data_IF_484943531526
#
_entry.id   IF_484943531526
#
_cell.length_a   1.000
_cell.length_b   1.000
_cell.length_c   1.000
_cell.angle_alpha   90.00
_cell.angle_beta   90.00
_cell.angle_gamma   90.00
#
_symmetry.space_group_name_H-M   'P 1'
#
loop_
_entity.id
_entity.type
_entity.pdbx_description
1 polymer ?
#
# COMPACT_ATOMS: atom_id res chain seq x y z
N UNK A 1 0.24 39.77 9.57
CA UNK A 1 -1.26 38.86 9.54
C UNK A 1 -1.06 37.56 8.56
N UNK A 2 -1.70 36.58 9.63
CA UNK A 2 -1.37 34.76 9.50
C UNK A 2 -3.11 34.79 8.35
N UNK A 3 -2.75 34.71 7.31
CA UNK A 3 -3.36 34.31 6.51
C UNK A 3 -3.93 32.56 6.44
N UNK A 4 -5.54 32.36 6.52
CA UNK A 4 -5.78 31.52 6.58
C UNK A 4 -6.23 31.18 5.37
N UNK A 5 -6.51 29.81 4.94
CA UNK A 5 -7.03 29.12 3.32
C UNK A 5 -7.92 28.31 4.22
N UNK A 6 -9.36 28.33 3.94
CA UNK A 6 -10.31 27.28 4.31
C UNK A 6 -10.67 27.14 2.87
N UNK A 7 -10.73 25.45 2.80
CA UNK A 7 -11.70 24.48 1.99
C UNK A 7 -12.65 23.37 2.52
N UNK A 8 -13.84 23.53 2.20
CA UNK A 8 -14.33 22.26 2.83
C UNK A 8 -13.93 20.70 1.94
N UNK A 9 -13.02 20.44 2.85
CA UNK A 9 -12.47 18.65 2.43
C UNK A 9 -13.54 17.93 1.72
N UNK A 10 -14.55 17.98 2.31
CA UNK A 10 -15.46 17.03 1.33
C UNK A 10 -16.53 17.89 1.07
N UNK A 11 -16.85 18.38 0.04
CA UNK A 11 -17.69 19.27 -1.02
C UNK A 11 -18.43 18.34 -1.88
N UNK A 12 -17.94 16.92 -2.14
CA UNK A 12 -18.58 16.40 -3.16
C UNK A 12 -17.67 14.61 -2.24
N UNK A 13 -19.07 14.15 -2.15
CA UNK A 13 -18.93 12.32 -1.70
C UNK A 13 -17.64 11.66 -2.36
N UNK A 14 -17.49 11.60 -3.39
CA UNK A 14 -16.63 11.25 -4.34
C UNK A 14 -15.40 12.05 -4.67
N UNK A 15 -15.08 13.08 -3.90
CA UNK A 15 -13.74 13.64 -4.11
C UNK A 15 -12.91 13.62 -3.42
N UNK A 16 -11.77 12.72 -3.62
CA UNK A 16 -10.61 12.49 -3.14
C UNK A 16 -9.74 14.11 -2.42
N UNK A 17 -8.70 13.48 -1.33
CA UNK A 17 -9.11 15.01 -0.39
C UNK A 17 -7.56 15.40 -1.13
N UNK A 18 -6.61 14.71 -2.35
CA UNK A 18 -5.86 15.49 -3.03
C UNK A 18 -6.51 16.13 -4.27
N UNK A 19 -7.83 15.73 -4.57
CA UNK A 19 -8.47 16.97 -5.77
C UNK A 19 -9.34 18.12 -4.53
N UNK A 20 -9.31 17.60 -3.39
CA UNK A 20 -10.07 18.73 -2.62
C UNK A 20 -8.79 20.02 -2.07
N UNK A 21 -7.92 19.45 -2.08
CA UNK A 21 -5.97 20.10 -1.94
C UNK A 21 -5.90 21.04 -3.44
N UNK A 22 -6.05 20.27 -4.48
CA UNK A 22 -5.21 21.18 -5.54
C UNK A 22 -6.40 21.89 -5.82
N UNK A 23 -7.68 21.87 -5.38
CA UNK A 23 -8.40 22.90 -5.85
C UNK A 23 -8.46 24.17 -4.49
N UNK A 24 -8.34 23.72 -3.46
CA UNK A 24 -7.79 25.01 -2.82
C UNK A 24 -6.90 25.72 -3.25
N UNK A 25 -5.99 24.83 -3.30
CA UNK A 25 -4.34 25.44 -4.12
C UNK A 25 -4.77 26.51 -5.46
N UNK A 26 -5.52 26.25 -6.49
CA UNK A 26 -6.03 27.03 -7.46
C UNK A 26 -6.95 27.81 -7.07
N UNK A 27 -7.83 27.77 -5.90
CA UNK A 27 -9.17 28.79 -5.79
C UNK A 27 -7.77 29.67 -4.96
N UNK A 28 -7.53 30.03 -4.32
CA UNK A 28 -6.76 30.57 -3.41
C UNK A 28 -5.54 31.03 -3.80
N UNK A 29 -4.14 30.51 -4.96
CA UNK A 29 -2.98 30.80 -5.26
C UNK A 29 -3.47 30.98 -6.53
N UNK A 30 -4.09 30.56 -7.27
CA UNK A 30 -4.43 30.59 -8.59
C UNK A 30 -2.68 29.56 -9.45
N UNK A 31 -2.50 28.87 -8.48
CA UNK A 31 -1.52 27.85 -8.85
C UNK A 31 -2.19 26.64 -9.50
N UNK A 32 -1.83 26.20 -10.71
CA UNK A 32 -2.83 24.74 -11.29
C UNK A 32 -1.33 23.37 -11.20
N UNK A 33 -1.85 22.41 -10.07
CA UNK A 33 -1.88 20.93 -10.12
C UNK A 33 -1.90 19.84 -10.55
N UNK A 34 -1.58 19.50 -11.32
CA UNK A 34 -2.15 18.34 -12.19
C UNK A 34 -1.56 16.99 -11.88
N UNK A 35 -0.30 17.10 -11.23
CA UNK A 35 0.95 15.82 -10.79
C UNK A 35 -0.41 15.46 -9.25
N UNK A 36 0.04 14.04 -9.22
CA UNK A 36 -0.15 12.91 -7.89
C UNK A 36 0.99 13.07 -7.25
N UNK A 37 0.72 13.41 -5.84
CA UNK A 37 1.54 12.44 -5.20
C UNK A 37 3.03 12.38 -5.05
N UNK A 38 4.24 12.76 -4.71
CA UNK A 38 5.51 12.12 -5.46
C UNK A 38 6.08 11.87 -4.10
N UNK A 39 7.38 11.03 -3.89
CA UNK A 39 8.54 10.94 -3.03
C UNK A 39 9.95 10.93 -3.97
N UNK A 40 10.41 11.95 -4.07
CA UNK A 40 12.15 11.67 -4.08
C UNK A 40 12.90 10.88 -2.85
N UNK A 41 13.52 10.23 -3.75
CA UNK A 41 14.98 9.51 -2.92
C UNK A 41 15.76 9.43 -3.64
N UNK A 42 16.62 9.38 -2.70
CA UNK A 42 18.26 10.05 -3.34
C UNK A 42 18.29 7.96 -3.96
N UNK A 43 19.06 8.05 -5.05
CA UNK A 43 19.63 6.52 -5.56
C UNK A 43 20.83 6.15 -4.71
N UNK A 44 21.27 7.08 -4.08
CA UNK A 44 22.58 6.64 -3.08
C UNK A 44 21.73 5.88 -1.80
N UNK A 45 20.81 6.56 -1.30
CA UNK A 45 19.86 5.78 -0.16
C UNK A 45 19.36 4.38 -0.44
N UNK A 46 18.68 4.23 -1.71
CA UNK A 46 18.46 3.09 -2.85
C UNK A 46 19.33 1.91 -2.20
N UNK A 47 20.53 2.54 -3.27
CA UNK A 47 21.57 1.70 -3.32
C UNK A 47 21.61 1.33 -1.63
N UNK A 48 22.13 2.23 -0.58
CA UNK A 48 22.37 1.25 0.57
C UNK A 48 21.71 0.65 0.93
N UNK A 49 19.97 0.91 1.04
CA UNK A 49 19.32 -0.24 1.64
C UNK A 49 18.70 -1.69 0.72
N UNK A 50 19.72 -1.51 -0.48
CA UNK A 50 19.60 -2.85 -1.33
C UNK A 50 20.85 -3.69 -0.47
N UNK A 51 21.90 -3.07 -0.64
CA UNK A 51 23.21 -3.31 0.47
C UNK A 51 22.52 -3.92 1.86
N UNK A 52 22.45 -2.97 2.70
CA UNK A 52 22.08 -3.46 4.12
C UNK A 52 21.24 -4.42 3.85
N UNK A 53 20.20 -4.66 3.25
CA UNK A 53 18.78 -5.75 3.64
C UNK A 53 19.42 -7.06 2.39
N UNK A 54 20.84 -6.62 1.86
CA UNK A 54 20.98 -8.33 0.58
C UNK A 54 20.26 -8.27 -0.16
N UNK A 55 19.57 -7.17 -0.28
CA UNK A 55 17.79 -7.49 -1.76
C UNK A 55 18.79 -8.19 -2.81
N UNK A 56 18.24 -8.78 -3.58
CA UNK A 56 19.18 -9.88 -4.31
C UNK A 56 18.19 -9.39 -6.10
N UNK A 57 18.83 -9.32 -7.19
CA UNK A 57 18.13 -9.32 -8.22
C UNK A 57 17.39 -10.68 -8.63
N UNK A 58 17.77 -11.74 -8.49
CA UNK A 58 17.31 -12.76 -8.77
C UNK A 58 15.73 -13.33 -8.33
N UNK A 59 15.74 -12.21 -6.87
CA UNK A 59 13.99 -12.68 -6.19
C UNK A 59 13.41 -11.37 -6.47
N UNK A 60 11.80 -11.98 -6.99
CA UNK A 60 10.90 -10.73 -6.63
C UNK A 60 11.12 -10.13 -5.33
N UNK A 61 10.91 -8.98 -5.18
CA UNK A 61 10.85 -8.38 -4.15
C UNK A 61 9.65 -7.36 -4.02
N UNK A 62 8.37 -7.88 -3.12
CA UNK A 62 7.61 -7.54 -3.15
C UNK A 62 7.11 -7.03 -1.51
N UNK A 63 6.73 -5.45 -1.43
CA UNK A 63 6.08 -4.98 -0.11
C UNK A 63 4.77 -5.70 0.24
N UNK A 64 4.59 -5.88 1.02
CA UNK A 64 2.80 -6.46 1.96
C UNK A 64 2.91 -5.36 2.80
N UNK A 65 1.80 -4.57 2.85
CA UNK A 65 1.38 -3.67 4.00
C UNK A 65 0.17 -4.23 4.52
N UNK A 66 0.44 -4.53 5.89
CA UNK A 66 -0.57 -5.55 6.36
C UNK A 66 -1.17 -4.54 7.34
N UNK A 67 -0.27 -3.52 7.21
CA UNK A 67 -1.26 -2.61 8.91
C UNK A 67 -2.40 -2.00 8.43
N UNK A 68 -3.36 -1.12 9.02
CA UNK A 68 -4.29 -0.50 9.07
C UNK A 68 -5.02 0.64 10.16
N UNK A 69 -5.40 1.73 10.02
CA UNK A 69 -5.85 2.20 10.90
C UNK A 69 -7.22 2.08 11.65
N UNK A 70 -7.77 0.58 11.23
CA UNK A 70 -8.98 0.04 12.01
C UNK A 70 -9.40 -1.24 11.73
N UNK A 71 -10.10 -1.87 12.47
CA UNK A 71 -9.93 -3.33 12.77
C UNK A 71 -10.69 -3.85 10.79
N UNK A 72 -11.42 -3.04 10.78
CA UNK A 72 -11.97 -3.78 9.31
C UNK A 72 -11.45 -3.30 8.14
N UNK A 73 -10.03 -2.71 8.14
CA UNK A 73 -9.12 -2.45 7.22
C UNK A 73 -8.01 -3.67 7.06
N UNK A 74 -7.94 -4.04 7.83
CA UNK A 74 -6.64 -5.11 8.32
C UNK A 74 -7.30 -6.38 8.02
N UNK A 75 -6.91 -6.81 6.63
CA UNK A 75 -6.68 -8.32 5.61
C UNK A 75 -6.38 -9.34 6.89
N UNK A 76 -6.83 -9.97 6.76
CA UNK A 76 -6.58 -11.26 7.53
C UNK A 76 -5.12 -11.70 6.93
N UNK A 77 -4.24 -12.36 7.80
CA UNK A 77 -2.67 -12.87 7.49
C UNK A 77 -3.21 -13.88 6.51
N UNK A 78 -3.49 -15.19 6.25
CA UNK A 78 -4.55 -15.87 5.56
C UNK A 78 -4.47 -15.42 4.07
N UNK A 79 -5.49 -14.46 3.63
CA UNK A 79 -5.76 -13.88 2.54
C UNK A 79 -3.99 -14.11 2.12
N UNK A 80 -2.82 -12.69 2.69
CA UNK A 80 -1.87 -12.91 1.89
C UNK A 80 -0.70 -14.35 1.72
N UNK A 81 -0.93 -14.87 3.01
CA UNK A 81 -0.38 -16.35 3.13
C UNK A 81 -0.36 -16.58 1.58
N UNK A 82 -1.66 -16.83 1.56
CA UNK A 82 -2.56 -17.57 0.06
C UNK A 82 -1.76 -16.81 -1.07
N UNK A 83 -1.79 -15.62 -1.26
CA UNK A 83 -1.12 -14.96 -2.38
C UNK A 83 0.37 -15.39 -2.33
N UNK A 84 1.33 -15.16 -1.12
CA UNK A 84 2.34 -15.76 -0.86
C UNK A 84 2.21 -17.21 -1.75
N UNK A 85 1.65 -18.16 -1.17
CA UNK A 85 1.81 -19.41 -1.67
C UNK A 85 1.85 -19.52 -3.17
N UNK A 86 1.05 -18.83 -3.92
CA UNK A 86 0.55 -18.67 -5.18
C UNK A 86 1.94 -18.21 -5.74
N UNK A 87 2.61 -17.07 -5.61
CA UNK A 87 3.40 -16.54 -6.43
C UNK A 87 4.41 -17.28 -6.25
N UNK A 88 5.06 -17.81 -5.15
CA UNK A 88 6.13 -18.54 -4.81
C UNK A 88 6.27 -19.76 -5.82
N UNK A 89 5.15 -20.44 -5.97
CA UNK A 89 4.95 -21.38 -6.86
C UNK A 89 5.57 -21.13 -8.40
N UNK A 90 5.60 -19.99 -8.77
CA UNK A 90 5.97 -19.86 -10.01
C UNK A 90 7.42 -18.27 -9.94
N UNK A 91 7.67 -18.31 -8.78
CA UNK A 91 8.81 -16.84 -8.76
C UNK A 91 9.42 -17.14 -7.10
N UNK A 92 10.74 -17.11 -7.61
CA UNK A 92 11.35 -16.84 -5.89
C UNK A 92 11.34 -15.58 -5.37
N UNK A 93 10.81 -15.09 -4.42
CA UNK A 93 9.80 -14.08 -4.09
C UNK A 93 11.16 -13.78 -2.41
N UNK A 94 10.94 -12.49 -2.06
CA UNK A 94 11.41 -11.56 -1.10
C UNK A 94 10.16 -10.90 -0.29
N UNK A 95 9.87 -10.76 0.89
CA UNK A 95 8.68 -10.32 1.22
C UNK A 95 8.91 -9.43 2.60
N UNK A 96 8.91 -7.69 2.24
CA UNK A 96 9.19 -6.98 3.22
C UNK A 96 7.49 -6.55 3.68
N UNK A 97 7.48 -7.15 5.09
CA UNK A 97 6.25 -6.53 5.76
C UNK A 97 6.27 -5.71 6.49
N UNK A 98 5.46 -4.24 6.46
CA UNK A 98 5.04 -3.12 6.74
C UNK A 98 4.04 -2.77 6.84
N UNK A 99 4.01 -2.52 8.38
CA UNK A 99 2.90 -2.76 9.43
C UNK A 99 3.17 -2.23 10.59
N UNK A 100 2.18 -1.55 11.67
CA UNK A 100 1.97 -0.92 12.72
C UNK A 100 2.76 -1.21 14.11
N UNK A 101 2.50 -0.68 15.10
CA UNK A 101 2.74 -1.80 16.59
C UNK A 101 1.95 -2.02 17.11
N UNK A 102 0.54 -1.59 16.80
CA UNK A 102 -0.36 -2.09 17.74
C UNK A 102 -0.57 -3.75 18.06
N UNK A 103 -1.09 -4.57 18.60
CA UNK A 103 -1.21 -5.34 19.50
C UNK A 103 -1.55 -6.36 18.18
N UNK A 104 -3.27 -5.40 17.46
CA UNK A 104 -3.65 -6.26 16.55
C UNK A 104 -2.74 -6.60 14.86
N UNK A 105 -1.94 -5.54 14.82
CA UNK A 105 -1.21 -5.68 13.16
C UNK A 105 -0.08 -6.40 13.77
N UNK A 106 0.32 -6.39 15.02
CA UNK A 106 1.34 -7.28 15.72
C UNK A 106 1.24 -9.11 15.15
N UNK A 107 0.17 -9.28 15.74
CA UNK A 107 -0.68 -10.99 15.50
C UNK A 107 -0.55 -10.77 14.05
N UNK A 108 -1.29 -10.02 13.28
CA UNK A 108 -1.45 -10.27 11.94
C UNK A 108 0.55 -10.70 11.52
N UNK A 109 1.60 -9.60 11.50
CA UNK A 109 2.72 -9.45 11.79
C UNK A 109 2.95 -11.07 12.04
N UNK A 110 2.63 -11.63 13.61
CA UNK A 110 3.31 -13.07 14.00
C UNK A 110 2.85 -13.97 13.03
N UNK A 111 1.75 -14.05 12.82
CA UNK A 111 0.90 -14.89 11.87
C UNK A 111 2.01 -15.23 10.24
N UNK A 112 2.51 -14.13 10.16
CA UNK A 112 3.00 -14.61 8.72
C UNK A 112 4.39 -14.73 9.30
N UNK A 113 5.16 -14.26 9.70
CA UNK A 113 6.42 -14.92 10.35
C UNK A 113 6.38 -16.26 10.98
N UNK A 114 5.41 -16.60 11.47
CA UNK A 114 5.07 -18.03 11.61
C UNK A 114 4.86 -19.15 10.92
N UNK A 115 4.95 -18.66 9.78
CA UNK A 115 4.33 -19.65 8.16
C UNK A 115 5.99 -20.07 7.80
N UNK A 116 5.71 -21.15 6.80
CA UNK A 116 6.61 -21.35 6.18
C UNK A 116 7.13 -20.74 4.72
N UNK A 117 6.75 -19.53 5.35
CA UNK A 117 7.59 -18.42 4.67
C UNK A 117 8.45 -17.22 5.16
N UNK A 118 8.87 -17.78 6.94
CA UNK A 118 9.15 -17.05 7.36
C UNK A 118 10.72 -16.45 6.85
N UNK A 119 11.34 -17.11 6.25
CA UNK A 119 13.13 -17.10 5.84
C UNK A 119 12.70 -16.40 4.47
N UNK A 120 11.55 -15.95 3.86
CA UNK A 120 11.54 -15.11 2.67
C UNK A 120 10.86 -13.95 2.71
N UNK A 121 10.75 -13.75 4.27
CA UNK A 121 10.09 -12.68 4.84
C UNK A 121 11.08 -11.61 6.04
N UNK A 122 10.99 -10.21 5.93
CA UNK A 122 11.52 -9.03 6.30
C UNK A 122 10.67 -8.28 7.06
N UNK A 123 10.71 -8.00 8.35
CA UNK A 123 9.67 -7.37 9.31
C UNK A 123 10.19 -5.87 9.04
N UNK A 124 9.15 -4.72 8.60
CA UNK A 124 9.74 -3.36 8.65
C UNK A 124 8.98 -2.63 9.94
N UNK A 125 8.53 -3.31 10.82
CA UNK A 125 7.80 -3.13 12.15
C UNK A 125 8.54 -2.06 12.84
N UNK A 126 10.02 -2.61 13.18
CA UNK A 126 11.06 -1.81 13.28
C UNK A 126 12.28 -0.72 12.78
N UNK A 127 11.54 -0.50 11.49
CA UNK A 127 12.04 0.86 10.81
C UNK A 127 10.75 2.20 10.87
N UNK A 128 11.96 3.38 10.97
CA UNK A 128 11.34 4.24 10.88
C UNK A 128 10.80 4.64 9.21
N UNK A 129 9.62 5.34 9.17
CA UNK A 129 8.91 5.91 7.59
C UNK A 129 10.08 6.33 6.46
N UNK A 130 11.23 6.76 7.26
CA UNK A 130 12.62 7.46 6.42
C UNK A 130 13.25 6.03 6.09
N UNK A 131 13.55 4.65 6.67
CA UNK A 131 14.15 3.92 6.37
C UNK A 131 13.55 2.78 5.57
N UNK A 132 11.88 3.07 5.67
CA UNK A 132 10.97 2.36 4.99
C UNK A 132 10.97 2.79 3.44
N UNK A 133 10.90 4.22 3.10
CA UNK A 133 10.89 4.67 2.05
C UNK A 133 11.90 4.09 0.48
N UNK A 134 13.67 3.92 0.79
CA UNK A 134 13.81 3.20 0.23
C UNK A 134 14.55 1.79 0.01
N UNK A 135 13.97 1.22 0.94
CA UNK A 135 13.25 -0.55 0.61
C UNK A 135 11.87 -0.33 -0.11
N UNK A 136 10.86 0.09 0.08
CA UNK A 136 9.82 0.59 -0.57
C UNK A 136 10.13 0.51 -2.19
N UNK A 137 11.41 1.80 -2.33
CA UNK A 137 11.47 1.74 -3.71
C UNK A 137 12.50 0.69 -4.60
N UNK A 138 12.56 0.25 -3.74
CA UNK A 138 13.51 -1.49 -4.41
C UNK A 138 12.11 -2.87 -4.18
N UNK A 139 10.97 -2.59 -3.68
CA UNK A 139 10.15 -3.57 -4.38
C UNK A 139 9.38 -3.50 -5.45
N UNK A 140 9.04 -4.23 -6.20
CA UNK A 140 8.54 -4.52 -8.02
C UNK A 140 7.34 -4.09 -7.64
N UNK A 141 6.70 -4.73 -6.73
CA UNK A 141 4.85 -4.65 -6.86
C UNK A 141 4.93 -4.58 -5.24
N UNK A 142 3.87 -3.72 -5.02
CA UNK A 142 3.43 -3.49 -3.25
C UNK A 142 1.86 -4.28 -3.55
N UNK A 143 1.37 -4.51 -2.34
CA UNK A 143 0.22 -5.17 -2.03
C UNK A 143 0.01 -4.72 -0.78
N UNK A 144 -0.93 -3.96 -0.47
CA UNK A 144 -1.55 -3.33 0.91
C UNK A 144 -2.79 -3.46 1.08
N UNK A 145 -3.02 -3.12 2.26
CA UNK A 145 -4.21 -2.67 2.61
C UNK A 145 -4.28 -1.30 2.65
N UNK A 146 -5.70 -1.09 2.75
CA UNK A 146 -5.67 0.89 2.93
C UNK A 146 -5.24 1.41 4.09
N UNK A 147 -3.76 1.54 3.85
CA UNK A 147 -3.13 2.28 4.85
C UNK A 147 -1.72 3.32 4.18
N UNK A 148 -1.05 4.26 5.23
CA UNK A 148 -0.05 4.98 4.71
C UNK A 148 0.99 4.47 4.12
N UNK A 149 1.22 2.73 3.69
CA UNK A 149 2.22 2.40 2.47
C UNK A 149 1.82 1.94 1.15
N UNK A 150 0.46 2.20 1.77
CA UNK A 150 0.31 2.26 0.02
C UNK A 150 0.07 3.55 -1.14
N UNK A 151 -0.04 4.48 0.07
CA UNK A 151 0.12 5.76 -0.59
C UNK A 151 0.98 6.37 -0.77
N UNK A 152 2.60 5.82 -0.01
CA UNK A 152 3.90 6.20 -0.18
C UNK A 152 4.51 5.09 -1.26
N UNK A 153 3.94 3.86 -1.68
CA UNK A 153 4.78 2.77 -2.74
C UNK A 153 4.01 3.46 -3.95
N UNK A 154 2.84 4.24 -3.78
CA UNK A 154 1.59 4.93 -5.37
C UNK A 154 2.94 6.38 -5.14
N UNK A 155 3.48 7.13 -4.35
CA UNK A 155 4.21 8.31 -4.52
C UNK A 155 5.36 7.91 -4.80
N UNK A 156 6.06 6.98 -4.59
CA UNK A 156 7.95 6.34 -5.03
C UNK A 156 7.17 5.84 -6.32
N UNK A 157 6.21 5.58 -6.78
CA UNK A 157 6.34 5.03 -8.44
C UNK A 157 5.93 3.74 -8.35
N UNK A 158 6.20 3.17 -7.30
CA UNK A 158 5.87 1.39 -6.78
C UNK A 158 4.28 1.01 -7.33
N UNK A 159 4.19 0.24 -8.32
CA UNK A 159 2.82 -0.28 -8.54
C UNK A 159 2.67 -0.92 -7.47
N UNK A 160 1.18 -0.53 -6.87
CA UNK A 160 0.64 -0.77 -5.96
C UNK A 160 -0.80 -1.56 -5.67
N UNK A 161 -1.67 -2.51 -5.38
CA UNK A 161 -2.49 -3.40 -5.57
C UNK A 161 -3.00 -2.88 -3.84
N UNK A 162 -3.80 -2.50 -3.74
CA UNK A 162 -4.80 -1.38 -2.98
C UNK A 162 -6.29 -2.48 -2.17
N UNK A 163 -5.88 -3.39 -0.48
CA UNK A 163 -7.04 -3.87 -0.79
C UNK A 163 -7.98 -2.83 0.12
N UNK A 164 -8.83 -2.49 -0.82
CA UNK A 164 -10.20 -1.67 0.10
C UNK A 164 -11.50 -2.10 0.55
N UNK A 165 -10.92 -2.93 2.00
CA UNK A 165 -12.04 -3.76 1.98
C UNK A 165 -13.08 -2.83 2.73
N UNK A 166 -12.78 -1.63 3.02
CA UNK A 166 -13.89 -0.43 4.00
C UNK A 166 -14.11 0.58 3.92
N UNK A 167 -13.27 0.97 2.62
CA UNK A 167 -12.93 2.64 2.73
C UNK A 167 -13.53 2.68 1.17
N UNK A 168 -13.84 4.11 0.77
CA UNK A 168 -14.62 4.48 -1.16
C UNK A 168 -12.91 4.25 -1.82
N UNK A 169 -13.24 3.98 -3.08
CA UNK A 169 -12.13 3.62 -4.18
C UNK A 169 -11.58 5.17 -3.97
N UNK A 170 -12.30 5.75 -3.92
CA UNK A 170 -11.14 7.07 -4.39
C UNK A 170 -10.15 7.48 -3.32
N UNK A 171 -9.84 6.45 -2.24
CA UNK A 171 -8.72 7.00 -1.61
C UNK A 171 -7.70 5.79 -1.80
N UNK A 172 -8.09 4.73 -2.95
CA UNK A 172 -7.00 3.72 -3.79
C UNK A 172 -7.01 3.56 -4.72
N UNK A 173 -7.34 4.57 -5.48
CA UNK A 173 -7.38 4.45 -6.78
C UNK A 173 -6.81 5.83 -7.61
N UNK A 174 -6.41 7.31 -7.14
CA UNK A 174 -6.17 8.37 -7.03
C UNK A 174 -5.21 8.24 -7.89
N UNK A 175 -4.03 7.11 -8.05
CA UNK A 175 -2.88 7.20 -8.76
C UNK A 175 -2.96 6.30 -9.59
N UNK A 176 -2.13 6.22 -11.29
CA UNK A 176 -1.64 5.28 -12.23
C UNK A 176 -1.15 4.41 -11.86
N UNK A 177 -0.22 4.75 -10.25
CA UNK A 177 0.24 3.37 -9.93
C UNK A 177 -0.84 2.82 -8.61
N UNK A 178 -1.96 2.92 -8.75
CA UNK A 178 -2.99 1.95 -7.83
C UNK A 178 -3.90 1.63 -8.40
N UNK A 179 -3.79 0.02 -7.62
CA UNK A 179 -4.70 -1.53 -8.42
C UNK A 179 -5.40 -1.41 -7.16
N UNK A 180 -7.16 -0.74 -7.48
CA UNK A 180 -7.46 -1.31 -6.29
C UNK A 180 -8.36 -2.93 -6.29
N UNK A 181 -9.17 -3.52 -5.66
CA UNK A 181 -9.17 -5.22 -5.34
C UNK A 181 -10.46 -4.71 -3.70
N UNK A 182 -11.40 -4.91 -4.25
CA UNK A 182 -12.64 -5.53 -3.52
C UNK A 182 -12.81 -6.25 -2.95
N UNK A 183 -13.95 -6.44 -2.09
CA UNK A 183 -14.45 -7.73 -1.55
C UNK A 183 -15.26 -8.33 -2.80
N UNK A 184 -15.07 -9.96 -2.49
CA UNK A 184 -16.10 -10.43 -3.38
C UNK A 184 -17.82 -10.22 -2.90
N UNK A 185 -18.41 -9.77 -4.12
CA UNK A 185 -20.10 -9.55 -3.83
C UNK A 185 -20.76 -8.49 -3.94
N UNK A 186 -19.51 -7.40 -3.68
CA UNK A 186 -20.14 -6.42 -3.62
C UNK A 186 -19.52 -5.15 -5.21
N UNK A 187 -20.31 -4.22 -5.48
CA UNK A 187 -19.84 -3.39 -6.70
C UNK A 187 -18.80 -2.08 -6.17
N UNK A 188 -19.38 -1.88 -4.93
CA UNK A 188 -18.42 -0.46 -4.61
C UNK A 188 -18.08 -1.09 -3.06
N UNK A 189 -17.58 -0.16 -2.49
CA UNK A 189 -17.01 -0.13 -1.26
C UNK A 189 -17.62 1.24 -0.74
N UNK A 190 -17.87 1.10 0.62
CA UNK A 190 -17.85 2.20 1.81
C UNK A 190 -17.08 2.04 3.02
N UNK A 191 -17.28 3.09 3.88
CA UNK A 191 -16.81 3.30 5.37
C UNK A 191 -17.87 1.51 6.24
N UNK A 192 -18.57 1.78 5.66
CA UNK A 192 -19.57 0.47 6.30
C UNK A 192 -19.70 -1.08 5.42
N UNK A 193 -18.85 -1.40 4.63
CA UNK A 193 -18.95 -2.96 3.58
C UNK A 193 -18.21 -3.74 4.75
N UNK A 194 -17.41 -3.16 5.29
CA UNK A 194 -16.89 -4.53 7.00
C UNK A 194 -16.34 -5.65 5.71
N UNK A 195 -15.65 -5.82 4.37
CA UNK A 195 -15.28 -6.80 3.71
C UNK A 195 -14.26 -7.29 3.79
N UNK A 196 -13.48 -7.13 5.02
CA UNK A 196 -12.10 -7.84 4.84
C UNK A 196 -11.90 -9.33 4.71
N UNK A 197 -12.95 -9.73 5.14
CA UNK A 197 -12.70 -11.45 5.00
C UNK A 197 -13.06 -11.67 3.85
N UNK A 198 -13.48 -10.84 2.98
CA UNK A 198 -14.58 -11.27 1.58
C UNK A 198 -13.03 -10.71 0.55
N UNK A 199 -11.92 -10.55 0.88
CA UNK A 199 -10.52 -10.01 -0.64
C UNK A 199 -10.43 -11.17 -0.78
N UNK A 200 -10.76 -11.23 -1.72
CA UNK A 200 -10.25 -12.60 -2.65
C UNK A 200 -8.54 -12.98 -2.73
N UNK A 201 -8.05 -13.59 -2.18
CA UNK A 201 -6.14 -13.52 -2.85
C UNK A 201 -5.93 -14.26 -4.26
N UNK A 202 -7.04 -14.71 -4.93
CA UNK A 202 -7.22 -15.22 -6.50
C UNK A 202 -6.99 -14.04 -7.16
N UNK A 203 -7.95 -12.49 -6.71
CA UNK A 203 -8.04 -11.60 -7.29
C UNK A 203 -6.70 -10.83 -7.14
N UNK A 204 -6.30 -10.96 -6.50
CA UNK A 204 -4.26 -10.37 -5.97
C UNK A 204 -3.42 -11.05 -6.44
N UNK A 205 -3.71 -12.41 -6.76
CA UNK A 205 -2.84 -12.94 -7.46
C UNK A 205 -2.82 -12.86 -9.02
N UNK A 206 -4.26 -12.62 -9.43
CA UNK A 206 -4.31 -12.55 -11.02
C UNK A 206 -3.89 -11.03 -11.21
N UNK A 207 -4.28 -9.85 -10.51
CA UNK A 207 -3.98 -8.64 -10.79
C UNK A 207 -2.68 -8.32 -10.38
N UNK A 208 -2.34 -8.87 -9.71
CA UNK A 208 -0.24 -9.13 -9.65
C UNK A 208 0.54 -9.61 -10.96
N UNK A 209 0.03 -10.37 -11.56
CA UNK A 209 -0.01 -11.16 -12.30
C UNK A 209 0.19 -10.16 -14.05
N UNK A 210 -0.99 -9.54 -13.90
CA UNK A 210 -1.16 -9.11 -14.56
C UNK A 210 -0.60 -7.21 -14.91
N UNK A 211 0.33 -6.86 -13.72
CA UNK A 211 0.67 -6.10 -13.59
C UNK A 211 2.47 -6.06 -13.60
N UNK A 212 3.05 -7.54 -12.94
CA UNK A 212 4.40 -7.82 -13.58
C UNK A 212 4.48 -8.20 -15.18
N UNK A 213 3.63 -8.76 -15.88
CA UNK A 213 3.47 -8.80 -17.36
C UNK A 213 3.90 -7.09 -18.32
#
# INVERSE_FOLDING_TARGET
IKQIYQYPLFKKKEQHIIEAAKSLIKKNLDIEVNENPEIYISETLVKLSYKKLNIKNDELNILLGTGGSGPTKRIPAKTFLIFMEKICEIRKCRFYIATGKNEDEQKILKEILDSKFRDQCVALDNHTINETLPIIKNCKISVCNDTGFAHLSSALGVKTITLMADTPLIYGSYSTNMYPIIPDGVQYVTHNTLGKDKINPEKIFNKFMSILS
#
